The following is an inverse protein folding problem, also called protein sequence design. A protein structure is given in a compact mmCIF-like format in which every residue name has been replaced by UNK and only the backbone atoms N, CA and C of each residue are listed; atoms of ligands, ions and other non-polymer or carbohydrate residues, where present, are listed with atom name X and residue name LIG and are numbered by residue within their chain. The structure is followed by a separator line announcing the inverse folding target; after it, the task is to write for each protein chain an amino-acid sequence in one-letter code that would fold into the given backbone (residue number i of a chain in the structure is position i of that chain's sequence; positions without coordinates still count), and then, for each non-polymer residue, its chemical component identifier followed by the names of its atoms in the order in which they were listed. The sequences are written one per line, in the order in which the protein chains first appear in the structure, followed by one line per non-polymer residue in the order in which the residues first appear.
data_IF_116766965056
#
_entry.id   IF_116766965056
#
_cell.length_a   1.000
_cell.length_b   1.000
_cell.length_c   1.000
_cell.angle_alpha   90.00
_cell.angle_beta   90.00
_cell.angle_gamma   90.00
#
_symmetry.space_group_name_H-M   'P 1'
#
loop_
_entity.id
_entity.type
_entity.pdbx_description
1 polymer ?
#
# COMPACT_ATOMS: atom_id res chain seq x y z
N UNK A 1 26.43 -31.05 -50.58
CA UNK A 1 26.67 -29.86 -50.13
C UNK A 1 26.13 -29.17 -51.54
N UNK A 2 24.67 -28.21 -51.63
CA UNK A 2 24.19 -27.63 -52.49
C UNK A 2 24.90 -26.05 -52.21
N UNK A 3 25.52 -25.51 -53.39
CA UNK A 3 26.40 -24.45 -53.59
C UNK A 3 25.30 -23.06 -53.88
N UNK A 4 24.59 -22.79 -52.53
CA UNK A 4 24.17 -21.11 -52.89
C UNK A 4 24.21 -20.05 -54.03
N UNK A 5 23.30 -19.96 -55.40
CA UNK A 5 23.82 -19.14 -56.16
C UNK A 5 24.08 -17.98 -56.03
N UNK A 6 25.08 -16.82 -56.22
CA UNK A 6 25.44 -15.47 -55.67
C UNK A 6 23.79 -14.62 -55.89
N UNK A 7 22.83 -15.07 -56.18
CA UNK A 7 21.53 -14.57 -56.35
C UNK A 7 20.98 -14.62 -55.03
N UNK A 8 21.20 -15.70 -54.64
CA UNK A 8 20.30 -16.22 -53.33
C UNK A 8 21.16 -15.34 -52.00
N UNK A 9 22.41 -14.99 -52.20
CA UNK A 9 22.90 -13.69 -51.20
C UNK A 9 22.34 -12.49 -51.13
N UNK A 10 22.64 -12.19 -52.25
CA UNK A 10 21.95 -10.49 -53.06
C UNK A 10 20.38 -10.28 -52.45
N UNK A 11 19.71 -11.76 -52.48
CA UNK A 11 18.50 -11.78 -52.36
C UNK A 11 18.12 -11.34 -50.60
N UNK A 12 19.38 -12.57 -49.98
CA UNK A 12 19.17 -12.02 -48.44
C UNK A 12 19.96 -10.73 -47.83
N UNK A 13 20.58 -10.47 -48.59
CA UNK A 13 21.11 -9.20 -47.91
C UNK A 13 20.31 -7.96 -48.14
N UNK A 14 19.39 -7.95 -49.41
CA UNK A 14 18.34 -7.14 -49.62
C UNK A 14 16.93 -7.36 -48.51
N UNK A 15 16.69 -8.53 -48.13
CA UNK A 15 15.78 -8.95 -46.76
C UNK A 15 16.31 -8.62 -45.64
N UNK A 16 18.00 -8.89 -45.35
CA UNK A 16 18.17 -7.89 -43.86
C UNK A 16 18.42 -6.51 -43.78
N UNK A 17 18.76 -6.34 -44.98
CA UNK A 17 18.59 -4.07 -44.88
C UNK A 17 17.11 -3.76 -45.11
N UNK A 18 16.41 -4.46 -45.20
CA UNK A 18 14.76 -3.87 -45.48
C UNK A 18 14.03 -3.83 -43.75
N UNK A 19 14.67 -4.50 -43.17
CA UNK A 19 14.49 -5.00 -41.58
C UNK A 19 14.76 -4.27 -40.72
N UNK A 20 16.40 -3.37 -41.05
CA UNK A 20 16.84 -2.74 -40.40
C UNK A 20 16.37 -0.72 -40.52
N UNK A 21 15.31 -0.59 -41.17
CA UNK A 21 14.57 0.51 -42.23
C UNK A 21 13.59 1.14 -41.21
N UNK A 22 12.66 -0.42 -40.29
CA UNK A 22 11.82 -0.16 -40.04
C UNK A 22 11.88 0.52 -38.44
N UNK A 23 12.02 0.97 -37.96
CA UNK A 23 11.85 2.51 -36.57
C UNK A 23 12.90 3.34 -36.18
N UNK A 24 12.60 4.47 -37.24
CA UNK A 24 13.35 5.73 -36.56
C UNK A 24 12.29 7.03 -36.72
N UNK A 25 10.99 6.42 -35.89
CA UNK A 25 10.09 7.37 -36.07
C UNK A 25 10.88 7.97 -34.28
N UNK A 26 11.73 9.43 -34.48
CA UNK A 26 12.12 10.23 -33.46
C UNK A 26 10.58 10.83 -33.34
N UNK A 27 9.80 9.93 -32.50
CA UNK A 27 8.88 10.16 -31.50
C UNK A 27 9.41 11.25 -30.09
N UNK A 28 9.72 12.11 -30.28
CA UNK A 28 10.13 12.76 -28.94
C UNK A 28 9.50 12.29 -28.29
N UNK A 29 9.14 11.28 -27.47
CA UNK A 29 8.24 10.74 -25.97
C UNK A 29 8.47 12.80 -25.00
N UNK A 30 7.74 13.14 -25.41
CA UNK A 30 7.51 14.14 -24.37
C UNK A 30 6.76 13.67 -23.37
N UNK A 31 8.07 13.65 -22.14
CA UNK A 31 7.33 13.38 -21.09
C UNK A 31 6.06 13.77 -20.55
N UNK A 32 5.09 13.26 -20.56
CA UNK A 32 3.56 13.37 -19.79
C UNK A 32 3.47 14.52 -19.19
N UNK A 33 2.89 15.40 -18.89
CA UNK A 33 2.85 16.32 -18.47
C UNK A 33 3.01 16.33 -16.98
N UNK A 34 3.69 16.28 -15.86
CA UNK A 34 4.12 15.86 -14.39
C UNK A 34 2.94 16.55 -13.27
N UNK A 35 2.16 17.01 -14.26
CA UNK A 35 1.23 18.17 -13.31
C UNK A 35 -0.17 17.35 -13.10
N UNK A 36 -0.35 16.08 -13.32
CA UNK A 36 -1.83 15.63 -13.41
C UNK A 36 -1.08 14.26 -11.66
N UNK A 37 -1.13 14.98 -11.09
CA UNK A 37 -0.94 14.44 -9.42
C UNK A 37 -2.49 14.22 -8.97
N UNK A 38 -3.41 12.89 -8.97
CA UNK A 38 -4.49 12.54 -9.26
C UNK A 38 -4.45 12.43 -7.80
N UNK A 39 -3.73 12.43 -6.98
CA UNK A 39 -3.87 12.52 -5.17
C UNK A 39 -4.29 14.04 -4.75
N UNK A 40 -3.82 14.76 -5.32
CA UNK A 40 -4.14 16.09 -5.08
C UNK A 40 -5.40 17.00 -4.95
N UNK A 41 -5.94 17.61 -4.45
CA UNK A 41 -7.19 18.00 -4.47
C UNK A 41 -7.08 18.74 -5.51
N UNK A 42 -7.85 19.29 -6.56
CA UNK A 42 -8.30 20.91 -7.40
C UNK A 42 -8.13 21.87 -6.88
N UNK A 43 -7.26 22.94 -6.90
CA UNK A 43 -7.79 24.24 -6.11
C UNK A 43 -8.77 24.99 -5.88
N UNK A 44 -9.30 24.87 -7.02
CA UNK A 44 -10.95 25.36 -6.89
C UNK A 44 -11.75 24.55 -6.60
N UNK A 45 -11.74 23.57 -6.25
CA UNK A 45 -12.40 22.43 -5.11
C UNK A 45 -12.68 23.04 -3.98
N UNK A 46 -14.08 23.27 -3.00
CA UNK A 46 -14.66 23.99 -2.30
C UNK A 46 -15.86 23.02 -1.29
N UNK A 47 -16.05 21.67 -1.96
CA UNK A 47 -16.95 21.13 -1.13
C UNK A 47 -16.24 20.61 0.36
N UNK A 48 -16.94 20.02 1.40
CA UNK A 48 -16.52 20.21 2.39
C UNK A 48 -15.69 18.70 2.66
N UNK A 49 -15.19 17.61 1.79
CA UNK A 49 -14.15 16.80 1.67
C UNK A 49 -13.18 17.33 1.38
N UNK A 50 -13.17 18.31 0.23
CA UNK A 50 -11.93 18.50 -0.52
C UNK A 50 -10.79 19.51 0.30
N UNK A 51 -11.94 20.59 1.23
CA UNK A 51 -11.58 21.19 2.24
C UNK A 51 -10.71 20.78 3.55
N UNK A 52 -10.99 19.58 3.77
CA UNK A 52 -10.47 18.40 4.83
C UNK A 52 -9.10 18.26 4.08
N UNK A 53 -9.31 17.77 2.81
CA UNK A 53 -8.35 16.52 1.98
C UNK A 53 -6.80 17.91 2.10
N UNK A 54 -7.04 19.23 1.53
CA UNK A 54 -6.88 20.47 1.68
C UNK A 54 -5.57 20.41 2.94
N UNK A 55 -6.71 20.68 3.88
CA UNK A 55 -6.18 21.14 5.32
C UNK A 55 -5.07 20.24 5.81
N UNK A 56 -6.02 18.93 6.25
CA UNK A 56 -4.70 17.84 6.18
C UNK A 56 -3.76 17.88 5.88
N UNK A 57 -3.13 17.66 4.20
CA UNK A 57 -2.23 17.89 3.20
C UNK A 57 -1.54 19.09 3.85
N UNK A 58 -1.83 20.16 4.26
CA UNK A 58 -0.71 21.50 4.66
C UNK A 58 -0.71 21.29 6.10
N UNK A 59 -1.06 20.62 7.08
CA UNK A 59 -0.64 20.35 8.24
C UNK A 59 0.35 19.18 8.20
N UNK A 60 -0.19 18.24 7.48
CA UNK A 60 0.99 16.57 7.57
C UNK A 60 1.81 16.21 6.84
N UNK A 61 1.57 17.18 5.14
CA UNK A 61 1.77 16.53 3.87
C UNK A 61 1.32 15.57 3.64
N UNK A 62 0.57 14.69 3.78
CA UNK A 62 -0.07 13.56 3.09
C UNK A 62 -1.24 14.05 2.65
N UNK A 63 -1.35 13.26 1.39
CA UNK A 63 -2.78 13.05 0.34
C UNK A 63 -3.79 12.30 1.08
N UNK A 64 -4.89 12.99 2.42
CA UNK A 64 -5.60 12.21 2.39
C UNK A 64 -6.61 11.82 1.39
N UNK A 65 -7.47 10.92 1.90
CA UNK A 65 -8.05 9.99 0.57
C UNK A 65 -9.91 9.26 1.82
N UNK A 66 -10.40 9.19 0.63
CA UNK A 66 -11.79 8.89 1.44
C UNK A 66 -12.34 7.78 0.24
N UNK A 67 -11.79 7.60 -0.78
CA UNK A 67 -12.31 6.58 -1.65
C UNK A 67 -10.98 5.90 -1.94
N UNK A 68 -10.70 5.29 -3.00
CA UNK A 68 -9.33 4.45 -3.55
C UNK A 68 -9.66 5.01 -4.95
N UNK A 69 -10.17 5.55 -5.69
CA UNK A 69 -10.43 5.84 -6.56
C UNK A 69 -9.53 7.39 -7.08
N UNK A 70 -8.49 7.58 -7.80
CA UNK A 70 -7.95 8.63 -8.19
C UNK A 70 -8.19 8.98 -9.22
N UNK A 71 -8.55 8.19 -10.36
CA UNK A 71 -9.30 9.12 -11.64
C UNK A 71 -10.33 8.23 -12.04
N UNK A 72 -11.35 9.24 -13.28
CA UNK A 72 -12.30 8.04 -13.42
C UNK A 72 -12.92 9.16 -14.67
N UNK A 73 -12.60 8.73 -15.76
CA UNK A 73 -12.98 9.30 -16.91
C UNK A 73 -13.34 8.90 -18.35
N UNK A 74 -14.17 9.65 -18.87
CA UNK A 74 -14.70 8.59 -20.08
C UNK A 74 -14.29 9.08 -21.31
N UNK A 75 -13.72 7.50 -21.77
CA UNK A 75 -12.99 7.30 -23.05
C UNK A 75 -13.82 7.80 -24.35
N UNK A 76 -15.17 7.29 -24.26
CA UNK A 76 -15.93 7.49 -25.67
C UNK A 76 -16.90 5.86 -25.20
N UNK A 77 -17.39 5.31 -26.28
CA UNK A 77 -18.23 4.53 -25.91
C UNK A 77 -17.46 2.76 -26.47
N UNK A 78 -18.02 1.97 -26.16
CA UNK A 78 -17.66 0.89 -26.79
C UNK A 78 -18.39 0.31 -27.88
N UNK A 79 -18.27 -0.98 -28.55
CA UNK A 79 -19.22 -1.62 -29.82
C UNK A 79 -20.62 -1.82 -29.66
N UNK A 80 -20.57 -1.52 -28.19
CA UNK A 80 -22.21 -1.59 -28.25
C UNK A 80 -22.82 -0.80 -27.56
N UNK A 81 -22.13 0.70 -27.64
CA UNK A 81 -22.53 1.79 -27.42
C UNK A 81 -22.66 1.97 -25.74
N UNK A 82 -21.83 1.33 -24.81
CA UNK A 82 -21.92 1.45 -23.62
C UNK A 82 -20.61 1.95 -23.53
N UNK A 83 -20.59 3.30 -22.80
CA UNK A 83 -20.06 3.99 -21.91
C UNK A 83 -18.48 3.50 -21.07
N UNK A 84 -17.43 3.66 -22.01
CA UNK A 84 -16.06 3.43 -21.60
C UNK A 84 -15.57 4.70 -20.61
N UNK A 85 -14.96 3.82 -18.97
CA UNK A 85 -14.07 4.79 -18.40
C UNK A 85 -12.87 4.09 -18.24
N UNK A 86 -12.11 5.29 -18.11
CA UNK A 86 -10.33 5.06 -17.61
C UNK A 86 -10.47 5.21 -16.03
N UNK A 87 -10.38 4.08 -15.34
CA UNK A 87 -10.59 3.95 -13.87
C UNK A 87 -9.54 3.55 -13.14
N UNK A 88 -8.61 4.93 -12.05
CA UNK A 88 -7.74 4.58 -11.87
C UNK A 88 -7.87 3.92 -10.29
N UNK A 89 -7.33 3.29 -9.47
CA UNK A 89 -7.80 3.23 -8.12
C UNK A 89 -6.03 3.42 -7.17
N UNK A 90 -6.25 3.89 -6.19
CA UNK A 90 -5.07 3.47 -5.35
C UNK A 90 -4.41 2.02 -5.26
N UNK A 91 -3.78 0.90 -5.85
CA UNK A 91 -3.83 0.03 -5.96
C UNK A 91 -3.11 -0.65 -4.63
N UNK A 92 -3.75 -1.47 -4.15
CA UNK A 92 -2.80 -1.47 -2.47
C UNK A 92 -2.68 -3.08 -2.87
N UNK A 93 -2.88 -3.95 -3.69
CA UNK A 93 -2.52 -5.09 -4.33
C UNK A 93 -1.63 -5.71 -5.24
N UNK A 94 -0.48 -4.50 -5.10
CA UNK A 94 0.48 -4.12 -6.54
C UNK A 94 1.50 -4.82 -5.58
N UNK A 95 1.74 -5.98 -6.39
CA UNK A 95 3.33 -6.59 -6.43
C UNK A 95 3.73 -6.80 -7.91
N UNK A 96 5.16 -6.84 -8.43
CA UNK A 96 5.89 -7.13 -9.00
C UNK A 96 5.97 -8.54 -9.36
N UNK A 97 5.69 -9.26 -8.59
CA UNK A 97 6.15 -10.97 -8.69
C UNK A 97 5.22 -12.11 -8.53
N UNK A 98 4.19 -11.31 -7.99
CA UNK A 98 3.12 -12.48 -7.11
C UNK A 98 2.29 -12.73 -8.27
N UNK A 99 1.86 -14.49 -8.30
CA UNK A 99 1.07 -15.27 -8.64
C UNK A 99 -0.42 -14.88 -8.29
N UNK A 100 -0.38 -14.79 -6.53
CA UNK A 100 -1.79 -14.68 -6.27
C UNK A 100 -1.85 -13.61 -5.22
N UNK A 101 -2.56 -12.59 -5.62
CA UNK A 101 -2.75 -11.62 -4.82
C UNK A 101 -3.74 -11.18 -4.17
N UNK A 102 -3.68 -10.48 -2.98
CA UNK A 102 -4.96 -10.67 -2.14
C UNK A 102 -6.15 -9.28 -2.82
N UNK A 103 -7.11 -9.21 -2.99
CA UNK A 103 -8.41 -8.22 -2.83
C UNK A 103 -8.13 -7.52 -1.85
N UNK A 104 -8.38 -5.79 -1.74
CA UNK A 104 -9.07 -5.49 -0.60
C UNK A 104 -10.32 -4.62 -1.09
N UNK A 105 -11.35 -4.97 -0.32
CA UNK A 105 -12.54 -4.62 -0.36
C UNK A 105 -12.82 -3.39 0.82
N UNK A 106 -13.15 -2.39 0.65
CA UNK A 106 -13.12 -1.08 1.05
C UNK A 106 -14.76 -0.48 1.21
N UNK A 107 -15.27 -0.48 2.42
CA UNK A 107 -16.49 0.19 2.56
C UNK A 107 -15.66 1.87 2.96
N UNK A 108 -16.57 2.45 2.22
CA UNK A 108 -16.10 4.57 2.36
C UNK A 108 -16.39 5.04 3.81
N UNK A 109 -16.03 6.30 4.04
CA UNK A 109 -16.52 6.83 4.94
C UNK A 109 -17.17 7.87 4.30
N UNK A 110 -18.85 8.11 4.42
CA UNK A 110 -19.52 9.12 3.24
C UNK A 110 -20.18 10.28 4.24
N UNK A 111 -19.85 10.31 5.38
CA UNK A 111 -20.44 11.35 6.04
C UNK A 111 -19.15 12.32 6.45
N UNK A 112 -19.74 13.76 6.15
CA UNK A 112 -18.46 14.59 6.54
C UNK A 112 -18.05 14.82 7.95
N UNK A 113 -18.62 14.51 8.89
CA UNK A 113 -18.37 14.09 10.06
C UNK A 113 -18.01 13.45 10.49
N UNK A 114 -18.23 12.23 9.78
CA UNK A 114 -17.02 10.78 10.62
C UNK A 114 -16.31 10.87 10.12
N UNK A 115 -15.23 11.70 8.67
CA UNK A 115 -14.49 12.28 7.60
C UNK A 115 -13.61 12.74 8.95
N UNK A 116 -14.23 14.21 9.51
CA UNK A 116 -13.36 14.43 10.05
C UNK A 116 -13.13 14.28 11.09
N UNK A 117 -13.74 13.56 12.29
CA UNK A 117 -13.29 12.63 13.07
C UNK A 117 -12.25 11.61 13.17
N UNK A 118 -12.69 10.63 12.01
CA UNK A 118 -11.23 9.84 11.70
C UNK A 118 -10.21 10.55 11.04
N UNK A 119 -10.22 11.48 10.45
CA UNK A 119 -8.94 12.76 9.99
C UNK A 119 -8.11 12.93 11.43
N UNK A 120 -9.32 13.68 12.34
CA UNK A 120 -8.12 14.18 13.35
C UNK A 120 -7.78 13.28 14.49
N UNK A 121 -8.77 12.03 14.53
CA UNK A 121 -8.01 10.57 15.46
C UNK A 121 -7.01 10.34 15.03
N UNK A 122 -6.81 10.37 13.83
CA UNK A 122 -5.38 9.76 12.91
C UNK A 122 -4.24 10.60 13.17
N UNK A 123 -4.23 11.61 12.90
CA UNK A 123 -3.46 12.96 12.95
C UNK A 123 -3.28 13.02 14.61
N UNK A 124 -3.99 12.89 15.51
CA UNK A 124 -3.60 13.63 16.56
C UNK A 124 -3.11 11.94 17.56
N UNK A 125 -3.47 10.75 17.31
CA UNK A 125 -3.06 9.38 17.70
C UNK A 125 -2.49 8.98 17.39
N UNK A 126 -2.32 8.60 15.88
CA UNK A 126 -1.62 7.94 15.14
C UNK A 126 -0.17 8.22 14.49
N UNK A 127 -0.50 9.47 13.64
CA UNK A 127 0.92 10.49 13.45
C UNK A 127 1.49 11.07 14.27
N UNK A 128 1.26 11.44 15.15
CA UNK A 128 1.99 12.06 16.36
C UNK A 128 2.85 11.28 16.53
N UNK A 129 2.60 10.02 17.02
CA UNK A 129 3.61 8.78 17.37
C UNK A 129 4.73 8.63 16.42
N UNK A 130 4.92 9.02 15.31
CA UNK A 130 5.64 8.86 14.31
C UNK A 130 6.36 10.17 14.13
N UNK A 131 7.75 10.20 13.56
CA UNK A 131 9.15 10.97 12.98
C UNK A 131 7.97 11.01 11.80
N UNK A 132 7.42 12.46 11.09
CA UNK A 132 7.33 12.82 9.20
C UNK A 132 8.03 11.90 8.37
N UNK A 133 9.40 11.58 8.97
CA UNK A 133 10.32 10.48 7.83
C UNK A 133 9.97 9.28 7.49
N UNK A 134 8.48 8.79 8.18
CA UNK A 134 8.11 7.64 7.90
C UNK A 134 6.64 7.87 7.60
N UNK A 135 5.70 8.89 7.36
CA UNK A 135 4.74 9.16 6.54
C UNK A 135 4.57 8.64 5.65
N UNK A 136 3.39 8.35 5.03
CA UNK A 136 2.99 7.74 3.80
C UNK A 136 2.56 8.90 2.41
N UNK A 137 3.02 8.58 1.57
CA UNK A 137 2.51 9.69 0.80
C UNK A 137 0.98 10.01 0.51
N UNK A 138 0.48 8.95 0.65
CA UNK A 138 -1.16 8.99 0.55
C UNK A 138 -2.02 8.00 1.76
N UNK A 139 -3.01 8.44 2.25
CA UNK A 139 -3.35 7.63 3.39
C UNK A 139 -4.82 7.66 3.00
N UNK A 140 -5.52 6.75 3.16
CA UNK A 140 -6.97 6.13 2.56
C UNK A 140 -7.68 5.55 3.86
N UNK A 141 -8.36 6.42 4.36
CA UNK A 141 -9.28 6.43 5.72
C UNK A 141 -11.24 5.64 4.89
N UNK A 142 -10.87 4.11 5.30
CA UNK A 142 -12.08 3.77 5.27
C UNK A 142 -12.61 3.04 6.47
N UNK A 143 -14.05 2.94 6.44
CA UNK A 143 -14.56 2.21 7.43
C UNK A 143 -14.77 0.95 7.73
N UNK A 144 -14.22 0.31 6.72
CA UNK A 144 -14.15 -1.17 7.09
C UNK A 144 -13.18 -1.27 5.47
N UNK A 145 -11.99 -2.62 6.20
CA UNK A 145 -11.46 -3.00 4.55
C UNK A 145 -11.22 -4.58 4.91
N UNK A 146 -11.79 -5.46 3.97
CA UNK A 146 -12.05 -6.92 3.82
C UNK A 146 -11.13 -7.33 2.93
N UNK A 147 -10.25 -8.42 3.34
CA UNK A 147 -9.69 -9.09 2.85
C UNK A 147 -9.95 -10.15 1.65
N UNK A 148 -9.37 -10.35 0.76
CA UNK A 148 -10.22 -11.65 -0.09
C UNK A 148 -9.01 -12.06 -0.85
N UNK A 149 -8.76 -13.74 -0.65
CA UNK A 149 -7.42 -14.04 -1.39
C UNK A 149 -8.48 -15.42 -2.69
N UNK A 150 -7.73 -15.24 -3.53
CA UNK A 150 -7.86 -16.38 -4.30
C UNK A 150 -7.92 -18.24 -4.05
N UNK A 151 -8.89 -18.28 -3.94
CA UNK A 151 -8.64 -20.09 -3.62
C UNK A 151 -8.17 -20.83 -5.12
N UNK A 152 -7.17 -21.52 -5.00
CA UNK A 152 -7.22 -22.16 -5.83
C UNK A 152 -7.78 -23.25 -6.65
N UNK A 153 -7.90 -24.42 -5.66
CA UNK A 153 -9.02 -25.44 -5.47
C UNK A 153 -10.12 -24.99 -6.18
N UNK A 154 -10.97 -24.04 -5.40
CA UNK A 154 -11.94 -23.49 -6.24
C UNK A 154 -12.40 -22.88 -7.37
N UNK A 155 -11.32 -21.93 -7.79
CA UNK A 155 -11.39 -20.66 -8.55
C UNK A 155 -11.85 -19.85 -8.40
N UNK A 156 -12.31 -19.55 -6.60
CA UNK A 156 -13.31 -18.27 -6.50
C UNK A 156 -12.42 -17.92 -5.55
N UNK A 157 -12.64 -16.17 -5.42
CA UNK A 157 -12.17 -15.37 -4.49
C UNK A 157 -12.79 -15.91 -2.92
N UNK A 158 -12.59 -15.99 -1.85
CA UNK A 158 -13.07 -16.13 -0.63
C UNK A 158 -12.56 -15.16 0.07
N UNK A 159 -13.02 -14.69 1.76
CA UNK A 159 -12.97 -13.42 2.56
C UNK A 159 -11.49 -14.61 3.21
N UNK A 160 -10.79 -13.77 3.24
CA UNK A 160 -9.40 -14.30 4.66
C UNK A 160 -9.66 -13.71 5.84
N UNK A 161 -9.71 -12.26 5.53
CA UNK A 161 -9.84 -11.37 6.58
C UNK A 161 -10.68 -10.19 6.83
N UNK A 162 -11.44 -10.42 7.52
CA UNK A 162 -12.59 -8.80 7.98
C UNK A 162 -11.99 -7.96 8.81
N UNK A 163 -12.02 -6.63 7.98
CA UNK A 163 -12.26 -5.81 9.21
C UNK A 163 -10.67 -5.58 9.48
N UNK A 164 -9.61 -5.41 8.74
CA UNK A 164 -8.17 -5.13 8.63
C UNK A 164 -7.90 -3.93 9.17
N UNK A 165 -6.96 -3.77 10.25
CA UNK A 165 -6.83 -2.53 10.68
C UNK A 165 -6.18 -1.39 9.99
N UNK A 166 -5.16 -1.85 8.66
CA UNK A 166 -4.32 -1.57 8.34
C UNK A 166 -3.80 -2.29 7.57
N UNK A 167 -3.55 -1.47 6.04
CA UNK A 167 -2.79 -1.99 4.97
C UNK A 167 -1.88 -1.15 4.48
N UNK A 168 -0.46 -1.42 3.62
CA UNK A 168 0.33 -0.73 3.42
C UNK A 168 0.45 -1.34 1.95
N UNK A 169 0.73 0.12 0.53
CA UNK A 169 0.99 -0.75 -0.62
C UNK A 169 2.26 0.64 -0.74
N UNK A 170 2.28 0.91 -1.92
CA UNK A 170 3.68 1.62 -3.08
C UNK A 170 2.91 3.08 -2.57
N UNK A 171 1.93 3.28 -3.13
CA UNK A 171 1.16 4.70 -2.99
C UNK A 171 1.14 5.53 -1.45
N UNK A 172 1.01 4.39 -0.67
CA UNK A 172 0.20 5.09 0.80
C UNK A 172 -0.22 3.91 1.74
N UNK A 173 -1.07 3.89 2.53
CA UNK A 173 -1.40 3.20 3.18
C UNK A 173 -2.95 3.21 3.64
N UNK A 174 -4.06 2.18 3.92
CA UNK A 174 -5.13 2.47 4.35
C UNK A 174 -5.28 1.92 5.70
N UNK A 175 -6.59 2.43 6.58
CA UNK A 175 -7.02 2.55 7.90
C UNK A 175 -8.13 2.27 7.75
N UNK A 176 -8.58 1.04 8.43
CA UNK A 176 -9.55 0.87 9.01
C UNK A 176 -10.15 1.89 10.21
N UNK A 177 -11.17 2.75 10.15
CA UNK A 177 -11.55 4.02 10.92
C UNK A 177 -12.68 3.31 11.78
N UNK A 178 -13.97 1.92 11.27
CA UNK A 178 -14.62 1.60 12.03
C UNK A 178 -15.61 2.55 12.60
N UNK A 179 -16.47 1.87 13.85
CA UNK A 179 -17.14 3.26 14.25
C UNK A 179 -16.94 4.40 14.73
N UNK A 180 -15.79 5.27 14.32
CA UNK A 180 -14.89 5.65 15.09
C UNK A 180 -15.96 6.82 15.86
N UNK A 181 -16.92 7.27 15.10
CA UNK A 181 -17.78 8.27 15.84
C UNK A 181 -18.31 8.13 17.16
N UNK A 182 -18.78 6.33 17.14
CA UNK A 182 -19.90 5.79 18.37
C UNK A 182 -18.52 5.45 19.32
N UNK A 183 -16.98 5.09 19.06
CA UNK A 183 -16.10 5.15 20.33
C UNK A 183 -15.98 6.32 21.45
N UNK A 184 -15.73 6.11 22.08
CA UNK A 184 -15.71 6.44 23.76
C UNK A 184 -13.75 7.43 23.73
N UNK A 185 -13.44 8.29 24.20
CA UNK A 185 -12.23 8.20 24.03
C UNK A 185 -11.13 7.07 24.84
N UNK A 186 -11.77 6.58 25.66
CA UNK A 186 -11.04 5.18 26.01
C UNK A 186 -10.80 4.02 24.63
N UNK A 187 -11.93 4.07 24.09
CA UNK A 187 -12.04 3.03 23.04
C UNK A 187 -10.85 3.36 22.27
N UNK A 188 -10.95 4.93 21.93
CA UNK A 188 -10.20 5.52 20.79
C UNK A 188 -8.39 5.17 21.10
N UNK A 189 -8.58 5.48 22.08
CA UNK A 189 -6.90 4.71 22.81
C UNK A 189 -6.57 3.56 22.83
N UNK A 190 -7.36 2.71 23.06
CA UNK A 190 -7.07 1.58 22.70
C UNK A 190 -6.70 0.82 21.28
N UNK A 191 -7.48 1.54 20.50
CA UNK A 191 -7.64 1.29 18.88
C UNK A 191 -6.45 1.85 17.92
N UNK A 192 -6.18 3.29 18.65
CA UNK A 192 -4.94 3.96 18.18
C UNK A 192 -3.68 2.54 18.75
N UNK A 193 -3.47 2.29 19.93
CA UNK A 193 -2.72 1.43 20.02
C UNK A 193 -2.16 0.07 18.90
N UNK A 194 -3.73 -0.45 18.47
CA UNK A 194 -3.71 -1.88 17.63
C UNK A 194 -3.45 -0.79 16.53
N UNK A 195 -3.63 0.06 15.82
CA UNK A 195 -3.19 0.76 14.55
C UNK A 195 -1.63 1.37 14.40
N UNK A 196 -0.72 1.36 15.80
CA UNK A 196 -0.14 1.86 16.20
C UNK A 196 1.08 0.49 16.08
N UNK A 197 0.68 -0.82 16.36
CA UNK A 197 1.21 -2.11 16.75
C UNK A 197 1.40 -2.63 15.25
N UNK A 198 0.38 -1.91 14.16
CA UNK A 198 0.03 -2.97 12.90
C UNK A 198 0.81 -2.16 11.71
N UNK A 199 1.48 -0.83 12.14
CA UNK A 199 2.01 0.29 11.18
C UNK A 199 3.50 0.10 11.50
N UNK A 200 3.69 0.14 13.10
CA UNK A 200 4.91 -0.53 13.48
C UNK A 200 6.27 -2.08 12.67
N UNK A 201 4.68 -3.07 12.98
CA UNK A 201 4.99 -4.50 12.76
C UNK A 201 5.29 -4.37 10.86
N UNK A 202 4.80 -3.57 9.89
CA UNK A 202 5.21 -3.50 8.76
C UNK A 202 5.94 -2.84 8.48
N UNK A 203 6.76 -1.35 9.53
CA UNK A 203 7.72 -0.91 8.99
C UNK A 203 8.71 -1.82 9.26
N UNK A 204 8.96 -2.70 10.63
CA UNK A 204 9.81 -3.14 10.97
C UNK A 204 10.80 -4.32 10.01
N UNK A 205 9.43 -5.38 9.32
CA UNK A 205 9.76 -5.61 8.90
C UNK A 205 10.31 -5.57 7.00
N UNK A 206 10.28 -4.11 6.89
CA UNK A 206 11.08 -3.70 5.73
C UNK A 206 12.21 -3.13 5.98
N UNK A 207 12.79 -3.08 7.21
CA UNK A 207 14.53 -2.69 7.64
C UNK A 207 15.31 -3.65 7.73
N UNK A 208 16.43 -2.96 6.95
CA UNK A 208 16.95 -4.27 6.62
C UNK A 208 17.82 -4.83 8.60
N UNK A 209 17.83 -6.13 8.09
CA UNK A 209 18.19 -7.04 9.44
C UNK A 209 19.62 -6.39 9.94
N UNK A 210 20.47 -5.64 9.36
CA UNK A 210 22.12 -5.25 10.30
C UNK A 210 21.42 -4.06 11.20
N UNK A 211 20.33 -3.30 10.53
CA UNK A 211 20.07 -2.08 11.44
C UNK A 211 19.62 -2.32 12.72
N UNK A 212 19.15 -3.49 12.63
CA UNK A 212 19.21 -4.27 14.41
C UNK A 212 20.22 -4.92 15.00
N UNK A 213 21.43 -4.76 14.40
CA UNK A 213 22.42 -6.11 14.88
C UNK A 213 22.72 -5.15 16.34
N UNK A 214 22.71 -3.96 16.99
CA UNK A 214 23.05 -3.44 17.82
C UNK A 214 21.80 -3.65 19.18
N UNK A 215 20.69 -3.80 18.92
CA UNK A 215 19.48 -4.02 19.30
C UNK A 215 19.64 -5.80 20.03
N UNK A 216 19.76 -6.27 18.74
CA UNK A 216 20.30 -8.31 19.36
C UNK A 216 21.39 -8.41 20.19
N UNK A 217 22.45 -7.32 19.65
CA UNK A 217 23.72 -7.42 20.72
C UNK A 217 23.28 -7.55 22.28
N UNK A 218 22.52 -6.67 22.40
CA UNK A 218 22.10 -6.71 24.07
C UNK A 218 21.63 -7.70 24.23
N UNK A 219 20.99 -8.62 24.05
CA UNK A 219 20.61 -9.95 24.26
C UNK A 219 21.24 -11.24 23.57
N UNK A 220 22.46 -11.24 22.50
CA UNK A 220 23.45 -12.10 22.15
C UNK A 220 23.83 -12.81 23.39
N UNK A 221 24.37 -12.74 24.63
CA UNK A 221 24.82 -13.80 25.47
C UNK A 221 23.68 -14.26 26.39
N UNK A 222 22.17 -14.09 25.89
CA UNK A 222 21.32 -15.21 26.19
C UNK A 222 20.50 -16.03 25.31
N UNK A 223 20.80 -15.67 24.05
CA UNK A 223 20.35 -16.37 23.36
C UNK A 223 21.24 -18.08 23.38
N UNK A 224 20.28 -19.12 22.95
CA UNK A 224 20.70 -20.78 23.18
C UNK A 224 20.40 -21.14 25.05
N UNK A 225 20.69 -20.12 25.72
CA UNK A 225 20.70 -20.15 27.40
C UNK A 225 19.06 -19.55 28.10
N UNK A 226 17.97 -19.34 27.13
CA UNK A 226 16.83 -19.16 27.35
C UNK A 226 16.07 -20.24 27.81
N UNK A 227 15.83 -20.32 29.28
CA UNK A 227 14.69 -22.35 29.46
C UNK A 227 13.45 -21.60 29.43
N UNK A 228 12.50 -22.63 28.11
CA UNK A 228 11.18 -22.26 28.31
C UNK A 228 10.62 -22.18 29.51
N UNK A 229 11.20 -22.35 30.46
CA UNK A 229 10.73 -21.96 31.99
C UNK A 229 11.01 -20.84 32.48
N UNK A 230 11.88 -19.99 31.87
CA UNK A 230 12.27 -18.95 32.17
C UNK A 230 10.67 -17.88 32.71
N UNK A 231 10.56 -17.11 33.63
CA UNK A 231 9.54 -16.12 34.00
C UNK A 231 9.42 -15.27 32.83
N UNK A 232 8.03 -14.82 32.38
CA UNK A 232 8.01 -13.44 30.97
C UNK A 232 8.31 -12.26 31.26
N UNK A 233 8.42 -11.90 32.46
CA UNK A 233 8.90 -10.77 32.92
C UNK A 233 10.36 -10.19 33.07
N UNK A 234 11.11 -12.02 32.84
CA UNK A 234 12.63 -11.68 32.67
C UNK A 234 12.73 -11.39 31.55
N UNK A 235 12.13 -11.72 30.18
CA UNK A 235 12.28 -11.65 29.08
C UNK A 235 13.18 -10.39 28.45
N UNK A 236 11.55 -9.42 28.92
CA UNK A 236 11.66 -7.92 28.46
C UNK A 236 12.66 -7.41 28.90
N UNK A 237 13.44 -7.77 30.20
CA UNK A 237 14.68 -6.51 30.81
C UNK A 237 16.21 -7.59 29.98
N UNK A 238 15.74 -8.77 29.22
CA UNK A 238 17.25 -9.05 28.53
C UNK A 238 17.19 -8.23 27.14
N UNK A 239 15.80 -7.89 26.76
CA UNK A 239 16.02 -7.53 25.26
C UNK A 239 14.59 -8.30 24.18
N UNK A 240 14.36 -9.29 24.57
CA UNK A 240 13.30 -9.99 24.26
C UNK A 240 12.10 -9.70 23.77
N UNK A 241 10.99 -9.16 23.05
CA UNK A 241 9.95 -8.59 22.75
C UNK A 241 8.87 -9.61 22.88
N UNK A 242 8.81 -11.26 23.44
CA UNK A 242 8.30 -12.27 24.33
C UNK A 242 8.78 -13.44 24.18
N UNK A 243 8.00 -14.21 24.28
CA UNK A 243 8.00 -15.79 23.58
C UNK A 243 7.08 -16.49 23.84
N UNK A 244 6.86 -17.37 22.74
CA UNK A 244 5.96 -17.83 22.27
C UNK A 244 6.15 -19.85 22.73
N UNK A 245 5.30 -19.80 23.77
CA UNK A 245 5.36 -21.50 24.39
C UNK A 245 5.52 -22.34 24.00
N UNK A 246 5.76 -22.21 22.10
CA UNK A 246 5.57 -23.63 21.24
C UNK A 246 6.48 -23.91 20.77
N UNK A 247 7.28 -22.50 20.02
CA UNK A 247 8.57 -21.69 19.45
C UNK A 247 9.57 -21.35 19.88
N UNK A 248 9.90 -21.40 21.25
CA UNK A 248 10.83 -20.63 21.70
C UNK A 248 10.68 -18.75 21.71
N UNK A 249 12.01 -18.29 21.67
CA UNK A 249 11.82 -17.23 21.77
C UNK A 249 11.86 -16.26 20.38
N UNK A 250 10.39 -15.42 20.16
CA UNK A 250 10.50 -14.48 18.93
C UNK A 250 11.53 -13.18 19.28
N UNK A 251 12.04 -13.47 17.66
CA UNK A 251 13.65 -12.51 17.36
C UNK A 251 12.58 -11.26 17.18
#
# INVERSE_FOLDING_TARGET
MKIMKFTDYITWLILCVGVCIGCSDKEEVVPSDLKDNYFAVPDDATDPESLLRKSFKQETGIHLLFNDTLRCELRGTDRYGEKSYLVETVNYSYYLTSVIKPCYLFTYIHDIEEQKVAAEFIKERVLSAFSSKIYPYSLLLAKKIDCWQLNNEQDAYEMTEEDLVYISGWKGMAISCRNILEMTESEKAVYAEEVLREVVADNISKVDEKEFDRFFSYAETYYEKWSIFAPLSDIKTVGFLGSNPLMGTVR
#
